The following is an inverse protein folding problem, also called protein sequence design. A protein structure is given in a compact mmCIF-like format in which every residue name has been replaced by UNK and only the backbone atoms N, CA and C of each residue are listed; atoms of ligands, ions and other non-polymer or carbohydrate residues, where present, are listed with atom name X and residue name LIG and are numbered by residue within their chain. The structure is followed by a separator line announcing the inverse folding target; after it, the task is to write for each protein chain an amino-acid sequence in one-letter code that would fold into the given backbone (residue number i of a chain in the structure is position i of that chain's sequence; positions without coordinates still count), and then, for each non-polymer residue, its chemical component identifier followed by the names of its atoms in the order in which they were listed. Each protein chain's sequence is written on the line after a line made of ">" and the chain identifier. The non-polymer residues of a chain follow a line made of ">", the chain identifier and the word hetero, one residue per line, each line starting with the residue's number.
data_IF_355448493430
#
_entry.id   IF_355448493430
#
_cell.length_a   1.000
_cell.length_b   1.000
_cell.length_c   1.000
_cell.angle_alpha   90.00
_cell.angle_beta   90.00
_cell.angle_gamma   90.00
#
_symmetry.space_group_name_H-M   'P 1'
#
loop_
_entity.id
_entity.type
_entity.pdbx_description
1 polymer ?
#
# COMPACT_ATOMS: atom_id res chain seq x y z
N UNK A 1 22.18 -12.53 57.98
CA UNK A 1 21.31 -11.46 57.48
C UNK A 1 21.11 -11.40 56.05
N UNK A 2 20.22 -10.45 55.42
CA UNK A 2 19.58 -10.64 53.86
C UNK A 2 19.92 -11.94 53.28
N UNK A 3 18.59 -12.07 52.37
CA UNK A 3 17.32 -12.01 52.08
C UNK A 3 17.37 -11.95 50.35
N UNK A 4 16.70 -13.02 49.45
CA UNK A 4 15.88 -13.20 48.70
C UNK A 4 15.76 -11.93 47.61
N UNK A 5 16.42 -12.49 46.53
CA UNK A 5 15.43 -12.55 44.79
C UNK A 5 15.95 -13.25 43.75
N UNK A 6 15.38 -13.90 42.91
CA UNK A 6 15.56 -15.12 42.16
C UNK A 6 15.96 -14.91 40.77
N UNK A 7 17.04 -15.14 40.20
CA UNK A 7 16.98 -16.02 38.54
C UNK A 7 16.01 -15.36 37.81
N UNK A 8 16.66 -14.22 36.51
CA UNK A 8 17.97 -15.22 35.48
C UNK A 8 17.58 -16.10 34.78
N UNK A 9 17.89 -15.74 33.33
CA UNK A 9 17.54 -17.50 32.23
C UNK A 9 16.88 -16.83 31.22
N UNK A 10 16.87 -16.03 30.16
CA UNK A 10 18.21 -16.62 29.23
C UNK A 10 18.03 -17.82 28.13
N UNK A 11 17.37 -17.49 27.28
CA UNK A 11 17.37 -17.81 25.96
C UNK A 11 17.17 -19.62 25.64
N UNK A 12 17.07 -19.69 24.05
CA UNK A 12 17.02 -21.09 23.73
C UNK A 12 15.80 -21.64 22.89
N UNK A 13 15.59 -21.75 22.14
CA UNK A 13 14.75 -23.24 22.08
C UNK A 13 13.84 -23.65 21.02
N UNK A 14 13.32 -23.72 19.79
CA UNK A 14 13.00 -24.31 18.82
C UNK A 14 11.54 -25.63 19.00
N UNK A 15 11.21 -25.02 18.02
CA UNK A 15 10.25 -26.29 17.18
C UNK A 15 9.06 -27.42 18.00
N UNK A 16 8.14 -27.41 17.31
CA UNK A 16 7.20 -28.17 16.61
C UNK A 16 6.78 -29.41 17.25
N UNK A 17 5.22 -29.67 17.74
CA UNK A 17 4.08 -30.76 17.15
C UNK A 17 3.00 -30.90 18.21
N UNK A 18 2.21 -30.58 17.05
CA UNK A 18 0.71 -31.00 17.16
C UNK A 18 -0.33 -30.94 18.31
N UNK A 19 -1.95 -30.25 17.52
CA UNK A 19 -2.89 -30.67 18.44
C UNK A 19 -3.67 -29.02 18.34
N UNK A 20 -5.25 -29.55 18.17
CA UNK A 20 -5.69 -28.64 17.88
C UNK A 20 -7.23 -28.17 19.28
N UNK A 21 -6.75 -27.38 19.67
CA UNK A 21 -8.19 -26.98 20.51
C UNK A 21 -8.88 -25.49 20.01
N UNK A 22 -9.92 -25.42 18.79
CA UNK A 22 -10.70 -24.53 18.47
C UNK A 22 -11.10 -23.18 19.93
N UNK A 23 -10.37 -22.29 20.24
CA UNK A 23 -11.30 -21.50 20.20
C UNK A 23 -10.54 -19.80 19.84
N UNK A 24 -11.01 -19.72 18.03
CA UNK A 24 -11.07 -18.87 17.66
C UNK A 24 -10.25 -17.46 16.98
N UNK A 25 -9.59 -18.09 15.62
CA UNK A 25 -8.25 -16.68 16.05
C UNK A 25 -7.30 -17.10 14.52
N UNK A 26 -7.57 -18.17 13.66
CA UNK A 26 -6.91 -19.18 12.94
C UNK A 26 -7.40 -18.08 11.40
N UNK A 27 -6.57 -16.93 11.62
CA UNK A 27 -6.61 -16.67 10.02
C UNK A 27 -5.63 -15.79 9.58
N UNK A 28 -4.07 -15.88 10.60
CA UNK A 28 -2.78 -15.38 10.14
C UNK A 28 -1.67 -16.73 9.93
N UNK A 29 -2.30 -17.50 9.20
CA UNK A 29 -1.22 -18.39 8.45
C UNK A 29 -1.27 -18.36 7.07
N UNK A 30 0.06 -18.32 6.33
CA UNK A 30 0.43 -18.37 5.37
C UNK A 30 -0.45 -17.31 4.04
N UNK A 31 0.29 -16.36 3.87
CA UNK A 31 0.37 -15.58 2.63
C UNK A 31 0.93 -14.21 2.19
N UNK A 32 0.27 -13.46 3.02
CA UNK A 32 0.13 -11.90 2.71
C UNK A 32 -0.26 -11.17 4.04
N UNK A 33 -0.60 -11.18 5.08
CA UNK A 33 -1.42 -11.01 6.42
C UNK A 33 -0.11 -10.66 7.51
N UNK A 34 1.31 -10.91 7.67
CA UNK A 34 1.86 -11.19 8.39
C UNK A 34 2.85 -9.21 8.55
N UNK A 35 2.43 -8.73 7.72
CA UNK A 35 2.91 -7.27 7.60
C UNK A 35 1.92 -6.21 8.21
N UNK A 36 0.57 -6.72 8.51
CA UNK A 36 -1.19 -5.91 9.17
C UNK A 36 -1.26 -6.48 9.95
N UNK A 37 -0.79 -7.59 10.74
CA UNK A 37 -1.67 -8.43 11.69
C UNK A 37 -0.95 -8.00 13.30
N UNK A 38 0.38 -7.36 12.97
CA UNK A 38 1.14 -7.47 14.07
C UNK A 38 0.74 -6.06 14.72
N UNK A 39 0.78 -4.81 13.37
CA UNK A 39 0.35 -3.69 13.82
C UNK A 39 -1.30 -3.60 14.35
N UNK A 40 -1.92 -4.46 13.93
CA UNK A 40 -3.22 -4.36 14.21
C UNK A 40 -3.87 -5.22 15.56
N UNK A 41 -3.15 -5.99 15.77
CA UNK A 41 -3.70 -6.81 16.87
C UNK A 41 -2.81 -6.46 18.71
N UNK A 42 -1.58 -5.82 18.23
CA UNK A 42 -1.03 -5.19 19.30
C UNK A 42 -1.33 -3.15 20.09
N UNK A 43 -2.15 -2.31 18.95
CA UNK A 43 -2.16 -1.61 18.85
C UNK A 43 -3.98 -1.08 18.58
N UNK A 44 -4.51 -1.75 18.43
CA UNK A 44 -6.19 -1.46 18.13
C UNK A 44 -6.27 -0.56 17.03
N UNK A 45 -7.22 0.16 17.08
CA UNK A 45 -7.44 1.52 15.81
C UNK A 45 -6.68 2.46 15.53
N UNK A 46 -5.88 2.21 16.66
CA UNK A 46 -4.18 3.30 16.56
C UNK A 46 -3.45 2.85 16.23
N UNK A 47 -3.24 1.21 16.40
CA UNK A 47 -1.72 0.56 15.96
C UNK A 47 -2.38 0.20 14.00
N UNK A 48 -3.38 0.21 13.87
CA UNK A 48 -3.48 0.67 12.10
C UNK A 48 -3.10 1.50 11.75
N UNK A 49 -3.28 2.89 12.48
CA UNK A 49 -2.69 4.23 12.22
C UNK A 49 -1.29 4.26 11.78
N UNK A 50 -0.50 3.46 12.94
CA UNK A 50 1.25 3.29 13.26
C UNK A 50 1.47 2.26 12.47
N UNK A 51 0.83 1.35 12.27
CA UNK A 51 0.87 0.00 11.37
C UNK A 51 1.20 0.26 10.17
N UNK A 52 -0.02 1.37 9.20
CA UNK A 52 -0.13 1.91 8.15
C UNK A 52 0.94 2.99 8.08
N UNK A 53 1.71 3.88 9.17
CA UNK A 53 2.56 4.85 8.93
C UNK A 53 4.02 3.64 8.79
N UNK A 54 4.25 2.45 9.40
CA UNK A 54 5.52 1.95 9.44
C UNK A 54 5.49 0.75 8.07
N UNK A 55 4.47 0.52 7.33
CA UNK A 55 4.21 0.15 6.40
C UNK A 55 4.66 0.32 4.91
N UNK A 56 4.35 1.92 4.85
CA UNK A 56 4.95 2.25 3.59
C UNK A 56 6.69 2.27 4.00
N UNK A 57 7.48 1.88 5.14
CA UNK A 57 9.08 2.20 4.95
C UNK A 57 9.22 0.67 4.31
N UNK A 58 8.43 -0.54 4.68
CA UNK A 58 8.68 -1.67 4.36
C UNK A 58 8.07 -2.20 2.89
N UNK A 59 6.90 -1.97 2.69
CA UNK A 59 6.23 -1.98 1.76
C UNK A 59 6.09 -1.51 -0.11
N UNK A 60 6.72 -0.12 -0.16
CA UNK A 60 6.17 0.87 -1.17
C UNK A 60 5.10 1.44 -1.18
N UNK A 61 4.55 2.45 -1.64
CA UNK A 61 3.85 3.14 -2.06
C UNK A 61 2.52 2.34 -2.18
N UNK A 62 3.00 1.26 -3.67
CA UNK A 62 1.80 0.23 -4.04
C UNK A 62 1.08 -0.55 -2.66
N UNK A 63 1.99 -1.37 -2.10
CA UNK A 63 1.66 -2.41 -1.05
C UNK A 63 0.84 -1.44 0.14
N UNK A 64 0.67 -0.29 -0.08
CA UNK A 64 0.04 0.90 0.86
C UNK A 64 -1.58 1.26 0.25
N UNK A 65 -1.42 1.82 -1.38
CA UNK A 65 -2.46 2.23 -1.70
C UNK A 65 -3.60 1.47 -2.58
N UNK A 66 -2.25 0.37 -3.02
CA UNK A 66 -2.91 -0.68 -4.64
C UNK A 66 -3.45 -1.95 -3.98
N UNK A 67 -4.36 -2.49 -4.49
CA UNK A 67 -4.92 -3.66 -3.97
C UNK A 67 -4.11 -4.72 -5.05
N UNK A 68 -4.17 -6.10 -4.35
CA UNK A 68 -3.31 -6.93 -5.44
C UNK A 68 -3.68 -7.62 -6.72
N UNK A 69 -4.62 -7.09 -7.16
CA UNK A 69 -5.68 -7.06 -8.13
C UNK A 69 -5.21 -5.78 -8.84
N UNK A 70 -5.07 -4.59 -8.28
CA UNK A 70 -4.57 -3.02 -9.18
C UNK A 70 -3.12 -3.55 -9.68
N UNK A 71 -2.75 -3.84 -8.72
CA UNK A 71 -1.07 -3.49 -8.29
C UNK A 71 -0.48 -5.03 -9.55
N UNK A 72 -0.85 -6.55 -9.86
CA UNK A 72 -0.77 -7.04 -10.61
C UNK A 72 -1.01 -6.29 -12.07
N UNK A 73 -1.99 -5.75 -12.33
CA UNK A 73 -2.35 -5.15 -13.52
C UNK A 73 -1.27 -4.22 -14.08
N UNK A 74 -1.55 -3.29 -13.19
CA UNK A 74 -0.31 -2.29 -13.21
C UNK A 74 1.25 -2.83 -13.35
N UNK A 75 1.64 -3.62 -13.02
CA UNK A 75 2.75 -4.51 -13.50
C UNK A 75 2.90 -5.01 -14.68
N UNK A 76 1.59 -5.89 -15.05
CA UNK A 76 1.77 -6.11 -16.03
C UNK A 76 1.41 -5.59 -17.72
N UNK A 77 0.56 -4.12 -17.21
CA UNK A 77 0.60 -3.43 -18.53
C UNK A 77 1.41 -2.50 -18.07
N UNK A 78 2.43 -1.96 -17.26
CA UNK A 78 3.06 -0.88 -17.17
C UNK A 78 4.14 -0.87 -16.04
N UNK A 79 4.89 -1.66 -15.98
CA UNK A 79 5.87 -2.17 -15.43
C UNK A 79 6.80 -0.48 -14.55
N UNK A 80 6.87 0.02 -15.99
CA UNK A 80 7.65 1.41 -15.39
C UNK A 80 6.56 2.01 -14.70
N UNK A 81 5.63 2.38 -14.92
CA UNK A 81 4.54 2.96 -14.06
C UNK A 81 4.50 2.68 -12.63
N UNK A 82 4.60 1.42 -12.60
CA UNK A 82 4.36 0.23 -11.58
C UNK A 82 5.70 0.51 -10.22
N UNK A 83 6.74 0.63 -11.06
CA UNK A 83 8.17 1.25 -10.27
C UNK A 83 8.15 2.60 -9.82
N UNK A 84 7.77 3.69 -11.10
CA UNK A 84 7.43 4.71 -10.40
C UNK A 84 6.53 5.37 -8.98
N UNK A 85 5.14 4.39 -9.40
CA UNK A 85 4.35 4.59 -8.12
C UNK A 85 4.83 4.16 -6.89
N UNK A 86 5.83 2.85 -6.94
CA UNK A 86 6.66 2.59 -5.89
C UNK A 86 7.03 3.12 -5.25
N UNK A 87 8.60 3.59 -5.87
CA UNK A 87 9.49 4.55 -5.23
C UNK A 87 9.07 6.01 -4.90
N UNK A 88 7.79 6.41 -4.81
CA UNK A 88 7.15 7.25 -4.75
C UNK A 88 7.89 8.83 -6.13
N UNK A 89 8.02 8.35 -7.11
CA UNK A 89 7.93 8.94 -8.29
C UNK A 89 7.18 9.74 -8.54
N UNK A 90 7.73 11.23 -9.02
CA UNK A 90 6.93 12.12 -9.83
C UNK A 90 5.93 11.03 -10.95
N UNK A 91 4.46 11.59 -11.06
CA UNK A 91 4.17 10.36 -12.38
C UNK A 91 3.70 11.61 -13.26
N UNK A 92 4.01 10.83 -14.81
CA UNK A 92 3.41 11.50 -15.94
C UNK A 92 2.03 11.18 -16.05
N UNK A 93 1.55 12.22 -17.08
CA UNK A 93 0.20 12.12 -17.97
C UNK A 93 -0.08 10.36 -18.22
N UNK A 94 1.28 10.06 -18.50
CA UNK A 94 0.90 8.51 -19.42
C UNK A 94 0.99 7.53 -17.78
N UNK A 95 1.26 8.04 -17.33
CA UNK A 95 0.97 7.13 -15.70
C UNK A 95 -0.15 6.86 -14.88
N UNK A 96 -0.75 8.28 -15.51
CA UNK A 96 -2.20 8.66 -15.07
C UNK A 96 -3.04 7.45 -15.66
N UNK A 97 -2.87 7.02 -17.16
CA UNK A 97 -3.26 6.62 -18.12
C UNK A 97 -3.06 5.25 -18.05
N UNK A 98 -2.26 4.72 -17.65
CA UNK A 98 -1.57 3.24 -17.13
C UNK A 98 -2.60 2.99 -15.81
N UNK A 99 -2.54 3.84 -14.75
CA UNK A 99 -3.21 3.89 -13.80
C UNK A 99 -4.64 3.33 -13.84
N UNK A 100 -5.58 3.97 -14.69
CA UNK A 100 -6.82 3.90 -14.94
C UNK A 100 -7.04 2.48 -15.92
N UNK A 101 -5.65 2.54 -17.02
CA UNK A 101 -6.37 0.84 -17.32
C UNK A 101 -6.16 0.65 -16.77
N UNK A 102 -5.49 -0.47 -15.13
CA UNK A 102 -5.17 -1.13 -14.37
C UNK A 102 -6.72 -1.11 -13.54
N UNK A 103 -7.58 -0.42 -13.75
CA UNK A 103 -8.66 -0.25 -12.90
C UNK A 103 -8.49 0.27 -11.63
N UNK A 104 -7.66 1.25 -11.35
CA UNK A 104 -7.39 1.78 -9.83
C UNK A 104 -8.23 2.80 -10.04
N UNK A 105 -8.84 3.00 -8.60
CA UNK A 105 -10.26 3.35 -8.89
C UNK A 105 -9.58 5.39 -8.65
N UNK A 106 -9.92 6.12 -9.15
CA UNK A 106 -10.08 7.56 -8.84
C UNK A 106 -9.48 8.05 -7.62
N UNK A 107 -10.00 7.68 -6.63
CA UNK A 107 -9.81 8.45 -5.15
C UNK A 107 -8.10 7.79 -4.68
N UNK A 108 -7.86 6.55 -5.72
CA UNK A 108 -6.66 6.38 -5.27
C UNK A 108 -5.29 6.78 -6.61
N UNK A 109 -5.78 7.31 -7.45
CA UNK A 109 -4.84 8.02 -8.67
C UNK A 109 -4.58 9.43 -8.18
N UNK A 110 -5.83 10.11 -7.39
CA UNK A 110 -6.02 11.08 -6.87
C UNK A 110 -4.93 11.21 -5.84
N UNK A 111 -4.70 10.05 -4.73
CA UNK A 111 -4.32 10.33 -3.89
C UNK A 111 -2.37 10.10 -3.89
N UNK A 112 -2.17 9.17 -5.01
CA UNK A 112 -0.73 9.24 -5.70
C UNK A 112 -0.67 10.03 -6.45
N UNK A 113 -0.84 10.81 -7.47
CA UNK A 113 -0.77 12.24 -7.27
C UNK A 113 -0.45 13.11 -6.52
N UNK A 114 -1.11 13.32 -5.01
CA UNK A 114 -0.75 14.09 -4.11
C UNK A 114 0.37 13.42 -3.19
N UNK A 115 0.43 12.59 -3.17
CA UNK A 115 1.85 11.61 -2.64
C UNK A 115 3.26 12.21 -3.30
N UNK A 116 2.94 11.69 -4.31
CA UNK A 116 4.14 12.20 -5.44
C UNK A 116 4.25 13.83 -5.53
N UNK A 117 3.45 14.58 -5.32
CA UNK A 117 3.86 15.94 -5.60
C UNK A 117 3.90 16.32 -7.11
N UNK A 118 2.75 15.38 -7.59
CA UNK A 118 2.81 15.32 -9.56
C UNK A 118 2.02 16.69 -9.82
N UNK A 119 2.64 17.48 -10.64
CA UNK A 119 1.76 18.34 -11.08
C UNK A 119 1.73 18.29 -12.53
N UNK A 120 0.48 19.13 -12.95
CA UNK A 120 0.43 18.50 -14.62
C UNK A 120 0.08 20.68 -14.87
N UNK A 121 1.14 20.63 -16.28
CA UNK A 121 0.47 21.73 -17.52
C UNK A 121 -0.19 20.97 -18.33
N UNK A 122 -1.71 20.78 -18.81
CA UNK A 122 -2.59 20.12 -19.07
C UNK A 122 -2.65 21.34 -20.48
N UNK A 123 -2.66 20.27 -22.03
CA UNK A 123 -3.30 21.11 -22.90
C UNK A 123 -4.56 20.71 -23.35
N UNK A 124 -5.47 20.90 -24.44
CA UNK A 124 -6.52 20.63 -24.91
C UNK A 124 -6.35 19.29 -25.53
N UNK A 125 -5.35 19.01 -25.93
CA UNK A 125 -4.88 17.48 -26.82
C UNK A 125 -4.73 16.54 -25.28
N UNK A 126 -4.13 16.93 -24.53
CA UNK A 126 -3.70 15.76 -23.48
C UNK A 126 -5.23 15.87 -22.54
N UNK A 127 -5.95 16.27 -21.89
CA UNK A 127 -6.99 16.24 -21.83
C UNK A 127 -8.12 15.34 -22.72
N UNK A 128 -8.14 15.48 -24.03
CA UNK A 128 -8.38 14.40 -25.14
C UNK A 128 -8.06 13.03 -24.90
N UNK A 129 -6.97 12.89 -24.69
CA UNK A 129 -6.07 11.71 -24.44
C UNK A 129 -6.75 10.88 -22.99
N UNK A 130 -6.46 11.75 -22.13
CA UNK A 130 -7.02 11.62 -21.07
C UNK A 130 -8.88 10.69 -21.19
N UNK A 131 -9.13 11.55 -21.88
CA UNK A 131 -11.02 11.29 -21.74
C UNK A 131 -10.82 9.92 -22.79
N UNK A 132 -10.27 10.01 -23.64
CA UNK A 132 -10.56 8.59 -24.43
C UNK A 132 -9.72 7.59 -23.94
N UNK A 133 -8.89 7.52 -22.74
CA UNK A 133 -7.81 6.31 -22.38
C UNK A 133 -8.88 5.92 -20.94
N UNK A 134 -10.03 6.18 -21.03
CA UNK A 134 -11.40 6.18 -19.80
C UNK A 134 -10.64 6.88 -18.58
N UNK A 135 -9.78 7.75 -18.42
CA UNK A 135 -9.42 8.76 -17.50
C UNK A 135 -10.70 9.24 -17.21
N UNK A 136 -11.42 9.44 -16.11
CA UNK A 136 -12.38 9.95 -15.24
C UNK A 136 -12.43 11.61 -15.19
N UNK A 137 -13.22 12.36 -15.53
CA UNK A 137 -13.18 13.49 -15.77
C UNK A 137 -13.08 14.43 -14.06
N UNK A 138 -13.17 13.44 -13.12
CA UNK A 138 -13.08 13.47 -11.60
C UNK A 138 -11.13 13.66 -11.56
N UNK A 139 -10.46 12.70 -12.06
CA UNK A 139 -8.82 12.90 -11.88
C UNK A 139 -8.10 13.62 -12.94
N UNK A 140 -8.79 13.91 -14.33
CA UNK A 140 -8.77 15.01 -15.10
C UNK A 140 -9.18 16.42 -14.58
N UNK A 141 -9.81 16.72 -13.93
CA UNK A 141 -10.45 18.12 -13.61
C UNK A 141 -9.23 18.10 -12.05
N UNK A 142 -8.98 17.03 -11.18
CA UNK A 142 -8.00 17.22 -10.43
C UNK A 142 -6.64 17.35 -10.60
N UNK A 143 -6.14 17.03 -11.69
CA UNK A 143 -4.84 17.15 -12.17
C UNK A 143 -4.72 18.80 -13.17
N UNK A 144 -6.53 18.96 -13.52
CA UNK A 144 -5.89 20.83 -13.53
C UNK A 144 -6.13 21.84 -13.08
N UNK A 145 -7.18 21.66 -11.81
CA UNK A 145 -6.87 22.86 -10.44
C UNK A 145 -5.57 22.61 -9.81
N UNK A 146 -5.25 21.44 -9.70
CA UNK A 146 -3.93 21.22 -8.85
C UNK A 146 -2.43 21.46 -9.35
N UNK A 147 -2.53 22.61 -9.34
CA UNK A 147 -1.25 23.60 -9.76
C UNK A 147 -0.26 23.97 -8.56
#
# INVERSE_FOLDING_TARGET
>A
MLKKSSILVLALGATLIGGCESNTGTGVLLGGASGAAIGGIVGGGQGALIGGAAGVIAGGLIGAYLDNQESRNLKDQSPQTYRRVDNGEKLSVNDVINLSKANVSDDKIIGLIQKTNSRYTLNSYQIDKLRDAGVSERVINYMMYNT
#
